data_IF_448108636354
#
_entry.id   IF_448108636354
#
_cell.length_a   1.000
_cell.length_b   1.000
_cell.length_c   1.000
_cell.angle_alpha   90.00
_cell.angle_beta   90.00
_cell.angle_gamma   90.00
#
_symmetry.space_group_name_H-M   'P 1'
#
loop_
_entity.id
_entity.type
_entity.pdbx_description
1 polymer ?
#
# COMPACT_ATOMS: atom_id res chain seq x y z
N UNK A 1 -19.37 -1.06 2.47
CA UNK A 1 -18.24 -0.45 1.59
C UNK A 1 -17.07 -1.62 2.60
N UNK A 2 -15.88 -1.88 2.09
CA UNK A 2 -15.17 -3.34 2.49
C UNK A 2 -13.93 -2.43 2.99
N UNK A 3 -13.31 -2.83 3.68
CA UNK A 3 -11.62 -2.01 3.93
C UNK A 3 -11.17 -3.11 2.90
N UNK A 4 -9.85 -3.65 2.29
CA UNK A 4 -8.87 -4.65 2.58
C UNK A 4 -7.69 -4.39 3.06
N UNK A 5 -6.95 -5.14 3.43
CA UNK A 5 -5.53 -4.67 3.97
C UNK A 5 -4.28 -6.01 3.90
N UNK A 6 -3.54 -5.00 3.07
CA UNK A 6 -2.54 -6.54 3.04
C UNK A 6 -1.42 -5.54 4.14
N UNK A 7 -0.46 -6.58 4.61
CA UNK A 7 0.35 -6.15 5.40
C UNK A 7 2.06 -7.18 5.58
N UNK A 8 3.18 -6.46 5.44
CA UNK A 8 4.18 -7.38 4.85
C UNK A 8 5.60 -6.01 5.48
N UNK A 9 7.04 -6.78 5.27
CA UNK A 9 7.67 -6.11 6.28
C UNK A 9 8.98 -5.98 5.07
N UNK A 10 9.61 -4.84 4.73
CA UNK A 10 10.95 -4.91 3.93
C UNK A 10 12.27 -3.85 4.51
N UNK A 11 13.10 -4.03 4.24
CA UNK A 11 13.82 -3.79 4.90
C UNK A 11 13.96 -1.97 4.50
N UNK A 12 14.37 -1.34 5.54
CA UNK A 12 14.28 0.15 6.11
C UNK A 12 14.83 0.89 5.01
N UNK A 13 16.10 0.70 4.17
CA UNK A 13 16.72 1.12 2.90
C UNK A 13 15.83 1.18 1.95
N UNK A 14 15.04 -0.04 2.04
CA UNK A 14 14.49 0.03 0.04
C UNK A 14 12.91 0.56 0.18
N UNK A 15 12.85 1.37 1.60
CA UNK A 15 11.36 2.28 1.56
C UNK A 15 10.79 3.22 0.34
N UNK A 16 11.77 4.00 0.36
CA UNK A 16 11.65 5.06 -0.79
C UNK A 16 11.04 4.29 -2.41
N UNK A 17 12.32 3.03 -3.08
CA UNK A 17 11.98 2.66 -3.93
C UNK A 17 10.90 2.16 -3.90
N UNK A 18 10.24 0.96 -3.12
CA UNK A 18 9.40 0.20 -2.76
C UNK A 18 8.09 1.22 -3.13
N UNK A 19 8.03 2.45 -2.20
CA UNK A 19 6.87 3.28 -2.56
C UNK A 19 6.74 3.60 -3.84
N UNK A 20 8.08 4.13 -4.49
CA UNK A 20 7.32 4.71 -5.27
C UNK A 20 7.44 3.72 -6.63
N UNK A 21 7.69 2.27 -6.71
CA UNK A 21 7.35 0.70 -7.04
C UNK A 21 5.55 1.03 -7.04
N UNK A 22 4.92 0.81 -5.98
CA UNK A 22 3.33 0.34 -5.46
C UNK A 22 3.14 1.72 -6.10
N UNK A 23 3.19 3.18 -5.66
CA UNK A 23 2.75 4.41 -6.14
C UNK A 23 2.50 4.34 -7.96
N UNK A 24 3.71 3.85 -8.10
CA UNK A 24 3.04 3.93 -10.08
C UNK A 24 2.55 2.62 -10.61
N UNK A 25 2.30 1.56 -9.79
CA UNK A 25 1.72 0.08 -10.27
C UNK A 25 0.56 0.15 -9.51
N UNK A 26 0.63 -1.10 -8.39
CA UNK A 26 -0.39 -1.21 -7.50
C UNK A 26 -1.58 -0.22 -7.08
N UNK A 27 -1.22 0.74 -6.43
CA UNK A 27 -2.55 1.82 -5.98
C UNK A 27 -3.14 2.26 -7.20
N UNK A 28 -2.06 2.51 -8.09
CA UNK A 28 -3.14 3.16 -9.88
C UNK A 28 -3.74 2.07 -10.15
N UNK A 29 -3.29 1.14 -10.52
CA UNK A 29 -4.22 -0.39 -10.42
C UNK A 29 -5.51 -0.11 -9.57
N UNK A 30 -5.33 -0.16 -8.49
CA UNK A 30 -6.48 -0.29 -7.60
C UNK A 30 -7.52 0.93 -7.65
N UNK A 31 -6.80 2.15 -8.17
CA UNK A 31 -7.95 3.50 -8.24
C UNK A 31 -8.78 2.73 -9.71
N UNK A 32 -8.18 2.43 -10.73
CA UNK A 32 -8.91 2.56 -11.57
C UNK A 32 -9.91 0.93 -11.68
N UNK A 33 -9.86 0.59 -10.95
CA UNK A 33 -10.50 -1.03 -10.93
C UNK A 33 -11.62 -0.48 -10.12
N UNK A 34 -12.91 -0.73 -10.90
CA UNK A 34 -14.66 -0.23 -10.38
C UNK A 34 -14.59 -0.80 -9.16
N UNK A 35 -15.19 0.04 -8.25
CA UNK A 35 -16.14 -0.48 -7.16
C UNK A 35 -14.91 0.24 -6.04
N UNK A 36 -13.21 0.56 -6.26
CA UNK A 36 -12.43 1.33 -5.60
C UNK A 36 -12.61 2.72 -5.25
N UNK A 37 -13.13 3.11 -3.65
CA UNK A 37 -12.96 4.08 -3.09
C UNK A 37 -11.73 4.87 -2.76
N UNK A 38 -10.77 4.08 -2.50
CA UNK A 38 -9.62 4.75 -2.19
C UNK A 38 -8.64 3.58 -2.08
N UNK A 39 -7.76 3.85 -2.45
CA UNK A 39 -5.79 2.77 -1.72
C UNK A 39 -4.90 3.84 -1.66
N UNK A 40 -4.20 3.42 -0.56
CA UNK A 40 -3.38 4.25 0.65
C UNK A 40 -2.27 2.96 0.74
N UNK A 41 -0.92 3.69 0.81
CA UNK A 41 -0.03 2.96 1.44
C UNK A 41 0.47 3.45 2.18
N UNK A 42 0.85 2.94 3.74
CA UNK A 42 0.98 3.14 4.83
C UNK A 42 2.22 2.62 5.27
N UNK A 43 3.56 3.24 5.99
CA UNK A 43 4.83 2.78 6.40
C UNK A 43 5.11 3.03 7.87
N UNK A 44 5.56 2.12 8.58
CA UNK A 44 6.16 2.67 9.42
C UNK A 44 7.48 2.03 10.09
N UNK A 45 8.65 2.82 10.13
CA UNK A 45 10.12 1.93 10.18
C UNK A 45 10.72 1.88 11.62
N UNK A 46 10.92 0.79 11.65
CA UNK A 46 11.28 0.15 13.01
C UNK A 46 13.03 -0.32 13.06
N UNK A 47 13.90 0.40 13.32
CA UNK A 47 15.66 -0.07 13.12
C UNK A 47 16.22 -0.32 11.66
N UNK A 48 16.10 -1.20 11.46
CA UNK A 48 16.59 -1.58 9.97
C UNK A 48 15.32 -2.07 9.35
N UNK A 49 14.11 -2.31 9.62
CA UNK A 49 12.83 -3.30 9.09
C UNK A 49 11.87 -2.05 8.92
N UNK A 50 10.96 -1.79 7.66
CA UNK A 50 10.03 -1.27 7.68
C UNK A 50 8.69 -2.29 7.38
N UNK A 51 7.54 -1.68 7.80
CA UNK A 51 6.60 -2.52 8.10
C UNK A 51 5.50 -1.17 6.80
N UNK A 52 5.11 -2.37 6.21
CA UNK A 52 4.10 -1.42 4.71
C UNK A 52 2.61 -2.10 4.53
N UNK A 53 1.91 -1.42 4.52
CA UNK A 53 0.52 -1.75 5.21
C UNK A 53 -0.15 -1.37 4.09
N UNK A 54 -0.54 -1.89 3.00
CA UNK A 54 -2.10 -1.51 1.86
C UNK A 54 -3.35 -1.54 1.93
N UNK A 55 -3.83 -0.24 2.14
CA UNK A 55 -5.51 -0.19 2.89
C UNK A 55 -6.40 0.30 1.59
N UNK A 56 -6.51 -0.43 1.22
CA UNK A 56 -7.83 -0.29 0.34
C UNK A 56 -9.24 -0.47 0.28
N UNK A 57 -10.41 0.60 -0.16
CA UNK A 57 -11.52 0.67 0.16
C UNK A 57 -12.73 0.77 -0.67
N UNK A 58 -13.41 -0.61 -0.95
CA UNK A 58 -14.43 -1.00 -1.99
C UNK A 58 -16.00 -0.55 -1.56
N UNK A 59 -16.65 -0.99 -3.00
CA UNK A 59 -17.93 -0.86 -2.63
C UNK A 59 -18.53 -2.45 -1.96
N UNK A 60 -19.49 -2.58 -0.93
CA UNK A 60 -19.83 -3.72 -0.16
C UNK A 60 -20.78 -4.76 -0.93
#
# INVERSE_FOLDING_TARGET
MIARIWCGRIRASDVTAYSEYIGATGLVDYRATPGNQGAYMLTRIEGETAHVITLSLWDG
#
